data_IF_186171889174
#
_entry.id   IF_186171889174
#
_cell.length_a   1.000
_cell.length_b   1.000
_cell.length_c   1.000
_cell.angle_alpha   90.00
_cell.angle_beta   90.00
_cell.angle_gamma   90.00
#
_symmetry.space_group_name_H-M   'P 1'
#
loop_
_entity.id
_entity.type
_entity.pdbx_description
1 polymer ?
#
# COMPACT_ATOMS: atom_id res chain seq x y z
N UNK A 1 -8.88 -19.52 -17.13
CA UNK A 1 -10.09 -18.62 -18.36
C UNK A 1 -11.38 -18.64 -17.53
N UNK A 2 -12.13 -19.55 -16.89
CA UNK A 2 -13.93 -18.93 -16.49
C UNK A 2 -13.57 -18.03 -15.38
N UNK A 3 -12.90 -17.83 -14.30
CA UNK A 3 -12.77 -16.94 -13.30
C UNK A 3 -12.26 -16.05 -14.22
N UNK A 4 -11.69 -15.26 -15.19
CA UNK A 4 -11.45 -14.10 -15.98
C UNK A 4 -12.45 -13.76 -16.44
N UNK A 5 -12.94 -14.61 -17.00
CA UNK A 5 -14.10 -14.23 -18.24
C UNK A 5 -15.18 -13.71 -17.34
N UNK A 6 -15.66 -14.78 -16.25
CA UNK A 6 -17.08 -14.56 -15.17
C UNK A 6 -16.77 -12.91 -14.62
N UNK A 7 -15.47 -13.05 -13.95
CA UNK A 7 -15.09 -11.54 -13.54
C UNK A 7 -15.47 -10.28 -14.43
N UNK A 8 -14.60 -10.56 -15.64
CA UNK A 8 -15.02 -9.37 -16.29
C UNK A 8 -16.31 -9.35 -16.92
N UNK A 9 -16.88 -10.15 -17.29
CA UNK A 9 -18.15 -9.61 -17.57
C UNK A 9 -19.16 -9.17 -16.79
N UNK A 10 -18.99 -9.94 -15.41
CA UNK A 10 -19.90 -9.00 -14.69
C UNK A 10 -19.60 -7.52 -14.02
N UNK A 11 -18.18 -7.56 -14.06
CA UNK A 11 -17.65 -5.69 -13.75
C UNK A 11 -17.92 -5.10 -14.77
N UNK A 12 -18.15 -5.54 -16.74
CA UNK A 12 -18.35 -4.78 -17.62
C UNK A 12 -19.99 -4.52 -17.56
N UNK A 13 -20.95 -5.67 -16.92
CA UNK A 13 -22.30 -5.63 -16.56
C UNK A 13 -22.68 -3.83 -15.58
N UNK A 14 -21.73 -4.28 -14.50
CA UNK A 14 -22.08 -3.36 -13.73
C UNK A 14 -21.65 -2.39 -13.93
N UNK A 15 -20.51 -1.91 -14.33
CA UNK A 15 -19.52 -0.97 -15.12
C UNK A 15 -20.42 -0.06 -16.51
N UNK A 16 -21.41 -0.73 -17.17
CA UNK A 16 -22.26 -0.53 -18.12
C UNK A 16 -21.11 -0.72 -19.45
N UNK A 17 -20.13 -0.91 -19.41
CA UNK A 17 -18.72 -0.86 -20.62
C UNK A 17 -18.14 -1.85 -20.40
N UNK A 18 -17.22 -2.30 -21.69
CA UNK A 18 -16.69 -3.53 -21.56
C UNK A 18 -15.57 -3.12 -21.08
N UNK A 19 -14.64 -3.84 -19.97
CA UNK A 19 -13.48 -3.65 -19.23
C UNK A 19 -13.08 -5.08 -18.53
N UNK A 20 -11.69 -4.97 -18.15
CA UNK A 20 -11.25 -5.85 -17.37
C UNK A 20 -10.82 -5.43 -15.58
N UNK A 21 -10.97 -3.69 -15.22
CA UNK A 21 -10.71 -3.13 -14.39
C UNK A 21 -9.89 -1.72 -14.48
N UNK A 22 -10.01 -0.65 -14.35
CA UNK A 22 -9.47 0.48 -14.29
C UNK A 22 -8.01 0.69 -13.37
N UNK A 23 -7.82 -0.52 -12.45
CA UNK A 23 -6.78 -0.53 -11.41
C UNK A 23 -5.40 -0.58 -12.47
N UNK A 24 -5.00 -1.32 -13.71
CA UNK A 24 -3.82 -1.76 -14.31
C UNK A 24 -3.77 0.04 -15.06
N UNK A 25 -4.36 0.45 -15.34
CA UNK A 25 -4.31 1.72 -16.33
C UNK A 25 -3.98 2.95 -15.49
N UNK A 26 -4.85 2.82 -14.30
CA UNK A 26 -4.53 3.83 -13.13
C UNK A 26 -3.04 3.63 -12.74
N UNK A 27 -2.25 2.25 -12.61
CA UNK A 27 -0.93 2.59 -11.72
C UNK A 27 -0.09 2.66 -13.10
N UNK A 28 -0.79 2.29 -14.56
CA UNK A 28 0.65 2.98 -15.33
C UNK A 28 0.47 3.82 -15.34
N UNK A 29 -0.40 5.00 -14.83
CA UNK A 29 -0.29 6.40 -14.43
C UNK A 29 -0.12 6.97 -13.79
N UNK A 30 -0.31 6.45 -12.45
CA UNK A 30 0.98 6.73 -11.33
C UNK A 30 2.41 6.53 -11.52
N UNK A 31 2.79 5.02 -11.59
CA UNK A 31 3.86 4.66 -11.50
C UNK A 31 4.86 5.01 -12.30
N UNK A 32 4.14 4.72 -13.66
CA UNK A 32 5.08 4.67 -15.06
C UNK A 32 4.89 6.52 -15.57
N UNK A 33 3.98 7.12 -15.51
CA UNK A 33 3.42 8.27 -16.33
C UNK A 33 4.08 9.97 -14.86
N UNK A 34 4.36 8.72 -13.88
CA UNK A 34 4.47 9.81 -12.72
C UNK A 34 3.47 10.52 -12.55
N UNK A 35 2.19 10.46 -12.67
CA UNK A 35 0.69 10.88 -11.91
C UNK A 35 0.67 10.81 -10.16
N UNK A 36 0.62 11.94 -9.76
CA UNK A 36 0.84 12.44 -8.39
C UNK A 36 -0.09 11.13 -7.87
N UNK A 37 -0.47 10.32 -6.90
CA UNK A 37 -1.04 9.29 -6.48
C UNK A 37 -1.77 9.68 -4.92
N UNK A 38 -2.39 8.79 -4.57
CA UNK A 38 -2.88 9.11 -3.38
C UNK A 38 -4.35 9.89 -3.21
N UNK A 39 -4.22 11.26 -2.59
CA UNK A 39 -5.72 11.90 -1.97
C UNK A 39 -5.54 13.23 -2.89
N UNK A 40 -6.18 13.92 -3.38
CA UNK A 40 -6.22 15.03 -4.12
C UNK A 40 -5.09 15.80 -4.77
N UNK A 41 -5.00 14.90 -5.77
CA UNK A 41 -4.87 15.43 -7.38
C UNK A 41 -5.75 16.60 -7.67
N UNK A 42 -5.31 18.05 -8.12
CA UNK A 42 -5.67 19.05 -8.68
C UNK A 42 -5.42 19.24 -10.16
N UNK A 43 -4.43 18.14 -10.88
CA UNK A 43 -4.40 18.71 -12.11
C UNK A 43 -3.07 18.21 -12.28
N UNK A 44 -1.97 18.90 -13.43
CA UNK A 44 -0.97 18.69 -13.63
C UNK A 44 -0.29 19.21 -14.99
N UNK A 45 0.84 18.48 -15.19
CA UNK A 45 1.10 18.30 -16.58
C UNK A 45 -0.05 18.11 -17.96
N UNK A 46 -0.53 18.92 -18.58
CA UNK A 46 -1.33 18.80 -20.01
C UNK A 46 -1.39 17.50 -20.60
N UNK A 47 -0.78 16.67 -20.99
CA UNK A 47 0.09 14.93 -21.20
C UNK A 47 -1.19 14.36 -20.15
N UNK A 48 -1.22 14.27 -18.73
CA UNK A 48 -1.90 13.39 -18.01
C UNK A 48 -2.91 13.76 -17.64
N UNK A 49 -3.64 15.08 -18.37
CA UNK A 49 -5.08 15.66 -18.12
C UNK A 49 -5.40 15.69 -16.99
N UNK A 50 -6.94 16.51 -16.38
CA UNK A 50 -7.17 17.36 -15.28
C UNK A 50 -8.61 16.12 -14.42
N UNK A 51 -9.02 16.21 -13.20
CA UNK A 51 -9.43 15.74 -12.45
C UNK A 51 -10.86 15.81 -12.54
N UNK A 52 -11.99 15.26 -13.41
CA UNK A 52 -13.17 15.87 -13.37
C UNK A 52 -14.23 16.07 -12.12
N UNK A 53 -13.98 14.83 -11.02
CA UNK A 53 -14.28 15.24 -9.81
C UNK A 53 -12.99 15.33 -8.92
N UNK A 54 -12.61 16.16 -8.93
CA UNK A 54 -11.33 16.79 -7.88
C UNK A 54 -12.06 16.79 -5.88
N UNK A 55 -11.19 16.19 -4.99
CA UNK A 55 -11.22 16.48 -4.00
C UNK A 55 -11.94 18.65 -3.90
N UNK A 56 -12.35 19.11 -3.04
CA UNK A 56 -12.73 20.21 -3.08
C UNK A 56 -11.27 21.11 -2.00
N UNK A 57 -10.45 22.04 -2.89
CA UNK A 57 -9.62 22.68 -2.23
C UNK A 57 -10.33 23.75 -1.49
N UNK A 58 -10.56 23.72 0.14
CA UNK A 58 -11.24 24.67 0.82
C UNK A 58 -9.72 25.77 0.88
N UNK A 59 -8.93 25.79 1.03
CA UNK A 59 -7.54 26.83 1.43
C UNK A 59 -6.49 26.01 0.46
N UNK A 60 -4.89 27.08 0.44
CA UNK A 60 -4.07 26.46 0.47
C UNK A 60 -2.85 26.66 0.76
N UNK A 61 -2.86 27.24 1.98
CA UNK A 61 -1.56 27.32 2.90
C UNK A 61 -2.48 27.76 4.72
N UNK A 62 -2.26 26.76 5.51
CA UNK A 62 -2.33 24.74 4.95
C UNK A 62 -2.91 24.71 4.12
N UNK A 63 -2.82 23.02 3.00
CA UNK A 63 -3.91 23.03 2.23
C UNK A 63 -5.18 22.25 2.90
N UNK A 64 -6.14 22.31 2.89
CA UNK A 64 -7.49 22.17 3.35
C UNK A 64 -8.25 21.25 2.14
N UNK A 65 -8.82 20.35 2.56
CA UNK A 65 -9.51 19.32 1.44
C UNK A 65 -10.59 18.62 2.12
N UNK A 66 -11.91 19.39 1.44
CA UNK A 66 -12.88 18.24 1.31
C UNK A 66 -13.69 17.39 0.67
N UNK A 67 -14.38 16.25 0.89
CA UNK A 67 -13.88 15.08 0.12
C UNK A 67 -15.73 14.39 0.98
N UNK A 68 -15.91 14.67 1.66
CA UNK A 68 -17.10 13.45 2.48
C UNK A 68 -18.06 13.48 1.40
N UNK A 69 -18.00 13.76 0.13
CA UNK A 69 -19.41 13.15 -0.67
C UNK A 69 -18.88 12.78 -2.50
N UNK A 70 -18.97 11.87 -3.24
CA UNK A 70 -20.61 11.61 -2.72
C UNK A 70 -20.59 10.18 -1.81
N UNK A 71 -19.44 9.81 -1.42
CA UNK A 71 -19.34 8.28 -0.73
C UNK A 71 -19.63 8.51 0.85
N UNK A 72 -20.53 7.66 0.99
CA UNK A 72 -20.63 7.87 2.77
C UNK A 72 -19.91 6.17 3.01
N UNK A 73 -18.40 6.42 3.36
CA UNK A 73 -17.91 5.81 3.51
C UNK A 73 -16.62 6.07 4.17
N UNK A 74 -15.83 5.40 5.33
CA UNK A 74 -14.94 5.84 6.06
C UNK A 74 -13.75 6.87 5.59
N UNK A 75 -13.14 6.52 4.78
CA UNK A 75 -11.93 7.26 3.44
C UNK A 75 -12.81 7.61 2.17
N UNK A 76 -13.34 8.36 1.60
CA UNK A 76 -14.13 8.71 0.37
C UNK A 76 -12.43 8.32 -0.97
N UNK A 77 -11.83 9.02 -0.69
CA UNK A 77 -10.59 9.27 -1.80
C UNK A 77 -10.38 7.47 -2.22
N UNK A 78 -9.74 6.87 -1.03
CA UNK A 78 -9.47 5.28 -1.01
C UNK A 78 -10.30 4.22 -1.43
N UNK A 79 -11.86 4.78 -0.86
CA UNK A 79 -12.77 3.91 -1.26
C UNK A 79 -12.90 3.74 -2.55
N UNK A 80 -12.47 4.97 -3.57
CA UNK A 80 -12.91 5.22 -5.26
C UNK A 80 -12.41 5.93 -6.04
N UNK A 81 -10.67 5.31 -5.59
CA UNK A 81 -9.76 6.06 -6.53
C UNK A 81 -10.31 6.30 -7.76
N UNK A 82 -10.67 5.74 -8.62
CA UNK A 82 -11.34 5.88 -10.17
C UNK A 82 -11.88 6.56 -10.17
N UNK A 83 -12.86 7.61 -9.21
CA UNK A 83 -13.72 8.51 -9.67
C UNK A 83 -12.88 9.32 -9.28
N UNK A 84 -11.86 9.59 -7.89
CA UNK A 84 -11.60 10.92 -7.66
C UNK A 84 -10.28 11.34 -8.70
N UNK A 85 -9.82 9.92 -9.73
CA UNK A 85 -9.01 9.98 -10.51
C UNK A 85 -9.89 10.40 -12.25
N UNK A 86 -10.62 10.24 -12.17
CA UNK A 86 -11.40 10.28 -13.63
C UNK A 86 -11.18 11.76 -14.57
N UNK A 87 -10.81 11.42 -15.72
CA UNK A 87 -10.01 12.98 -16.23
C UNK A 87 -8.74 12.18 -16.64
N UNK A 88 -7.88 11.45 -15.51
CA UNK A 88 -6.80 10.69 -16.19
C UNK A 88 -6.45 10.35 -17.52
N UNK A 89 -5.29 11.04 -17.92
CA UNK A 89 -4.81 10.15 -19.13
C UNK A 89 -3.37 9.36 -19.58
N UNK A 90 -3.47 8.22 -19.58
CA UNK A 90 -2.30 7.56 -19.76
C UNK A 90 -1.49 7.79 -20.82
N UNK A 91 0.20 7.61 -21.11
CA UNK A 91 0.47 7.96 -22.41
C UNK A 91 2.39 6.83 -22.22
N UNK A 92 2.22 6.42 -23.22
CA UNK A 92 3.43 5.55 -23.55
C UNK A 92 4.86 6.48 -23.55
N UNK A 93 5.81 6.15 -22.57
CA UNK A 93 6.96 7.10 -22.85
C UNK A 93 8.16 5.92 -22.68
N UNK A 94 8.67 5.43 -23.42
CA UNK A 94 9.78 4.58 -23.04
C UNK A 94 11.34 4.96 -22.40
N UNK A 95 11.38 6.00 -22.22
CA UNK A 95 12.37 6.73 -21.01
C UNK A 95 11.69 6.45 -19.51
N UNK A 96 10.23 6.41 -19.75
CA UNK A 96 9.78 6.20 -17.94
C UNK A 96 9.63 4.90 -18.18
N UNK A 97 9.01 3.94 -18.93
CA UNK A 97 9.12 2.98 -19.13
C UNK A 97 10.93 2.19 -18.19
N UNK A 98 12.12 2.59 -18.95
CA UNK A 98 13.08 1.92 -18.47
C UNK A 98 13.77 2.79 -17.32
N UNK A 99 12.98 3.79 -16.73
CA UNK A 99 13.50 4.32 -14.96
C UNK A 99 12.39 3.24 -14.50
N UNK A 100 11.19 3.04 -14.38
CA UNK A 100 10.44 2.33 -13.64
C UNK A 100 11.28 0.74 -13.95
N UNK A 101 11.49 0.19 -15.02
CA UNK A 101 12.24 -1.30 -14.91
C UNK A 101 13.55 -1.12 -14.01
N UNK A 102 14.36 -0.12 -13.98
CA UNK A 102 15.15 0.28 -12.67
C UNK A 102 14.91 0.53 -11.66
N UNK A 103 14.26 1.04 -11.56
CA UNK A 103 13.48 1.08 -9.83
C UNK A 103 12.83 0.14 -9.40
N UNK A 104 12.08 -1.00 -10.03
CA UNK A 104 11.69 -2.26 -9.89
C UNK A 104 12.67 -2.88 -9.45
N UNK A 105 13.48 -3.27 -10.48
CA UNK A 105 14.75 -4.27 -10.47
C UNK A 105 15.73 -3.53 -8.71
N UNK A 106 15.62 -2.30 -8.25
CA UNK A 106 16.32 -2.08 -7.25
C UNK A 106 15.23 -3.01 -5.80
N UNK A 107 13.95 -2.39 -6.21
CA UNK A 107 12.91 -3.59 -5.43
C UNK A 107 12.99 -4.78 -5.09
N UNK A 108 13.15 -4.98 -6.29
CA UNK A 108 13.28 -6.90 -6.56
C UNK A 108 14.46 -7.16 -6.06
N UNK A 109 15.72 -6.73 -5.68
CA UNK A 109 17.24 -6.90 -5.26
C UNK A 109 16.84 -6.94 -3.87
N UNK A 110 15.54 -5.77 -3.39
CA UNK A 110 15.66 -5.60 -1.35
C UNK A 110 14.83 -6.92 -1.42
N UNK A 111 13.92 -7.22 -2.22
CA UNK A 111 13.08 -8.68 -1.76
C UNK A 111 14.33 -9.74 -1.89
N UNK A 112 15.21 -9.56 -2.79
CA UNK A 112 15.82 -10.66 -2.67
C UNK A 112 17.06 -10.64 -1.42
N UNK A 113 17.27 -9.70 -1.10
CA UNK A 113 18.16 -9.37 -0.05
C UNK A 113 17.69 -9.93 1.61
N UNK A 114 16.16 -9.12 1.59
CA UNK A 114 15.50 -9.54 2.42
C UNK A 114 15.37 -11.41 3.27
N UNK A 115 15.48 -11.97 1.73
CA UNK A 115 15.50 -13.60 1.49
C UNK A 115 16.78 -14.12 1.38
N UNK A 116 17.64 -13.55 1.60
CA UNK A 116 19.06 -13.61 1.05
C UNK A 116 19.17 -15.57 1.82
N UNK A 117 19.15 -15.50 2.69
CA UNK A 117 19.48 -17.36 2.84
C UNK A 117 18.61 -18.03 2.08
N UNK A 118 17.25 -18.14 1.71
CA UNK A 118 16.96 -18.48 0.74
C UNK A 118 16.94 -18.39 -0.97
N UNK A 119 17.45 -16.99 -1.13
CA UNK A 119 17.96 -16.95 -2.33
C UNK A 119 19.69 -17.70 -2.74
N UNK A 120 20.25 -17.89 -1.77
CA UNK A 120 21.69 -18.88 -2.05
C UNK A 120 21.56 -19.69 -2.00
N UNK A 121 20.92 -20.65 -1.17
CA UNK A 121 20.39 -22.40 -1.60
C UNK A 121 19.96 -22.20 -2.65
N UNK A 122 18.42 -21.18 -3.33
CA UNK A 122 17.79 -21.84 -4.43
C UNK A 122 19.28 -21.13 -5.30
N UNK A 123 20.20 -20.54 -5.83
CA UNK A 123 20.84 -20.20 -6.80
C UNK A 123 21.88 -21.71 -6.14
N UNK A 124 22.43 -21.82 -5.78
CA UNK A 124 22.93 -23.15 -5.25
C UNK A 124 22.38 -24.17 -6.00
N UNK A 125 21.22 -24.75 -5.28
CA UNK A 125 20.51 -25.72 -6.28
C UNK A 125 20.31 -25.40 -7.54
N UNK A 126 20.23 -24.26 -8.05
CA UNK A 126 20.17 -24.34 -9.67
C UNK A 126 21.41 -24.61 -10.42
N UNK A 127 22.71 -24.18 -9.52
CA UNK A 127 24.02 -24.56 -10.40
C UNK A 127 24.10 -25.72 -10.47
N UNK A 128 23.78 -26.55 -8.67
CA UNK A 128 23.63 -27.99 -9.11
C UNK A 128 22.91 -28.71 -10.61
N UNK A 129 21.76 -27.99 -10.68
CA UNK A 129 21.14 -28.53 -11.67
C UNK A 129 21.92 -28.53 -13.06
N UNK A 130 22.24 -27.48 -13.30
CA UNK A 130 23.38 -26.81 -14.40
C UNK A 130 24.49 -27.84 -14.60
N UNK A 131 24.99 -28.01 -13.43
CA UNK A 131 26.09 -28.91 -13.57
C UNK A 131 25.96 -30.38 -13.96
N UNK A 132 24.77 -30.79 -13.59
CA UNK A 132 23.98 -32.50 -13.60
C UNK A 132 23.83 -32.26 -15.10
N UNK A 133 23.41 -31.27 -15.99
CA UNK A 133 22.65 -31.14 -16.99
C UNK A 133 23.93 -30.93 -17.86
N UNK A 134 24.79 -30.29 -17.49
CA UNK A 134 25.76 -30.09 -18.74
C UNK A 134 26.93 -31.47 -18.80
N UNK A 135 26.59 -31.94 -17.45
CA UNK A 135 28.12 -33.16 -16.88
C UNK A 135 27.63 -34.44 -17.75
N UNK A 136 26.02 -35.02 -17.81
CA UNK A 136 25.23 -35.61 -17.68
C UNK A 136 24.46 -35.94 -19.15
N UNK A 137 24.60 -34.98 -20.42
CA UNK A 137 23.77 -35.25 -21.73
C UNK A 137 22.81 -36.15 -22.17
N UNK A 138 23.44 -37.27 -21.63
CA UNK A 138 22.52 -38.53 -21.60
C UNK A 138 21.32 -38.67 -20.74
N UNK A 139 21.24 -38.27 -19.85
CA UNK A 139 20.26 -38.76 -18.66
C UNK A 139 18.97 -38.16 -18.78
N UNK A 140 18.12 -38.96 -19.53
CA UNK A 140 16.92 -38.81 -19.81
C UNK A 140 16.02 -38.20 -18.83
N UNK A 141 16.02 -36.94 -18.37
CA UNK A 141 15.29 -35.82 -17.74
C UNK A 141 14.11 -36.12 -17.95
N UNK A 142 13.15 -36.51 -17.33
CA UNK A 142 11.66 -36.23 -17.64
C UNK A 142 10.95 -34.94 -17.68
N UNK A 143 10.85 -34.56 -19.05
CA UNK A 143 10.22 -33.40 -19.44
C UNK A 143 9.00 -33.26 -18.56
N UNK A 144 9.17 -32.90 -17.71
CA UNK A 144 7.74 -32.39 -16.84
C UNK A 144 7.70 -31.43 -17.52
N UNK A 145 6.49 -30.71 -18.02
CA UNK A 145 6.25 -30.01 -18.86
C UNK A 145 6.00 -28.53 -18.16
N UNK A 146 6.69 -28.13 -17.05
CA UNK A 146 7.13 -27.44 -16.00
C UNK A 146 7.03 -25.66 -16.85
N UNK A 147 6.94 -25.96 -18.18
CA UNK A 147 7.06 -24.71 -18.67
C UNK A 147 5.15 -24.15 -18.25
N UNK A 148 4.26 -24.53 -18.11
CA UNK A 148 2.99 -24.23 -17.57
C UNK A 148 2.88 -23.62 -15.88
N UNK A 149 4.49 -24.36 -15.12
CA UNK A 149 4.45 -23.50 -13.89
C UNK A 149 4.89 -22.06 -14.33
N UNK A 150 6.34 -22.10 -14.45
CA UNK A 150 7.54 -21.63 -14.83
C UNK A 150 7.16 -20.47 -15.66
N UNK A 151 6.46 -20.21 -17.01
CA UNK A 151 6.23 -18.92 -17.56
C UNK A 151 5.45 -18.31 -17.37
N UNK A 152 3.90 -18.70 -16.33
CA UNK A 152 3.19 -17.57 -15.93
C UNK A 152 4.21 -17.24 -14.66
N UNK A 153 4.79 -17.61 -14.17
CA UNK A 153 5.62 -17.08 -13.15
C UNK A 153 6.66 -15.65 -13.28
N UNK A 154 6.94 -16.17 -14.37
CA UNK A 154 7.85 -15.13 -14.91
C UNK A 154 7.57 -14.09 -15.59
N UNK A 155 6.78 -14.29 -16.01
CA UNK A 155 5.58 -13.40 -16.92
C UNK A 155 5.01 -12.51 -15.49
N UNK A 156 4.55 -13.29 -14.57
CA UNK A 156 3.91 -12.30 -13.41
C UNK A 156 5.03 -11.72 -12.74
N UNK A 157 5.93 -11.63 -12.89
CA UNK A 157 7.27 -11.00 -12.28
C UNK A 157 7.82 -10.37 -12.99
N UNK A 158 8.23 -10.24 -14.82
CA UNK A 158 7.89 -8.87 -15.46
C UNK A 158 6.37 -8.21 -15.74
N UNK A 159 5.58 -8.78 -15.74
CA UNK A 159 4.76 -7.59 -15.49
C UNK A 159 5.17 -6.60 -14.40
N UNK A 160 5.04 -7.16 -13.01
CA UNK A 160 4.58 -6.17 -12.11
C UNK A 160 6.26 -5.14 -12.22
N UNK A 161 6.95 -5.68 -12.92
CA UNK A 161 9.18 -4.47 -13.01
C UNK A 161 8.43 -3.82 -13.77
N UNK A 162 7.30 -3.88 -14.76
CA UNK A 162 7.21 -2.92 -15.88
C UNK A 162 5.76 -1.53 -15.13
N UNK A 163 5.52 -1.96 -13.91
CA UNK A 163 4.59 -0.92 -13.60
C UNK A 163 5.51 -0.95 -12.17
N UNK A 164 4.80 -1.63 -11.29
CA UNK A 164 5.39 -0.96 -10.05
C UNK A 164 5.60 -2.64 -9.16
N UNK A 165 6.44 -2.74 -8.63
CA UNK A 165 7.14 -3.54 -7.87
C UNK A 165 6.81 -3.52 -6.45
N UNK A 166 6.23 -4.37 -5.20
CA UNK A 166 6.45 -4.65 -4.32
C UNK A 166 6.82 -5.96 -3.99
N UNK A 167 7.35 -6.28 -3.09
CA UNK A 167 7.79 -7.85 -2.38
C UNK A 167 6.53 -9.12 -1.84
N UNK A 168 5.49 -8.15 -1.49
CA UNK A 168 4.10 -9.07 -1.70
C UNK A 168 3.18 -9.27 -2.45
N UNK A 169 3.64 -8.42 -3.96
CA UNK A 169 2.88 -8.63 -5.36
C UNK A 169 3.93 -10.10 -6.20
N UNK A 170 4.87 -9.92 -5.79
CA UNK A 170 5.50 -10.74 -6.29
C UNK A 170 6.47 -12.44 -5.47
N UNK A 171 5.88 -12.30 -4.27
CA UNK A 171 6.26 -13.58 -3.04
C UNK A 171 5.89 -14.51 -3.95
N UNK A 172 4.48 -14.82 -4.35
CA UNK A 172 4.09 -15.80 -5.11
C UNK A 172 4.62 -16.76 -6.13
N UNK A 173 4.80 -15.87 -7.00
CA UNK A 173 5.54 -16.16 -8.51
C UNK A 173 7.14 -16.45 -7.98
N UNK A 174 8.00 -15.67 -7.21
CA UNK A 174 8.81 -15.91 -6.92
C UNK A 174 8.87 -17.66 -5.93
N UNK A 175 8.05 -17.60 -5.20
CA UNK A 175 7.89 -19.08 -4.72
C UNK A 175 7.85 -20.41 -5.41
N UNK A 176 7.67 -19.72 -6.78
CA UNK A 176 6.85 -21.48 -7.64
C UNK A 176 8.48 -21.29 -8.52
N UNK A 177 9.04 -19.85 -8.81
CA UNK A 177 10.35 -19.85 -9.14
C UNK A 177 11.98 -20.65 -8.06
N UNK A 178 11.15 -20.25 -7.18
CA UNK A 178 12.51 -20.82 -6.41
C UNK A 178 12.13 -22.38 -6.53
N UNK A 179 11.24 -22.88 -6.06
CA UNK A 179 10.68 -24.59 -6.11
C UNK A 179 11.37 -24.69 -7.21
N UNK A 180 11.57 -24.31 -8.49
CA UNK A 180 11.56 -25.00 -9.51
C UNK A 180 12.92 -25.89 -10.13
N UNK A 181 14.58 -25.70 -9.09
CA UNK A 181 15.60 -26.45 -9.12
C UNK A 181 15.71 -27.57 -8.24
N UNK A 182 14.45 -27.48 -7.49
CA UNK A 182 14.36 -28.53 -6.50
C UNK A 182 13.62 -29.90 -7.13
N UNK A 183 13.17 -29.42 -8.18
CA UNK A 183 12.06 -30.47 -8.61
C UNK A 183 12.56 -30.75 -10.07
N UNK A 184 13.78 -30.49 -10.52
CA UNK A 184 14.09 -30.67 -11.42
C UNK A 184 15.25 -31.77 -10.37
N UNK A 185 16.06 -31.67 -9.64
CA UNK A 185 16.44 -32.65 -8.75
C UNK A 185 15.53 -34.41 -8.25
N UNK A 186 14.38 -34.66 -8.44
CA UNK A 186 13.03 -35.94 -8.44
C UNK A 186 14.22 -36.55 -9.02
N UNK A 187 14.23 -36.42 -10.20
CA UNK A 187 14.83 -37.59 -11.14
C UNK A 187 16.25 -38.42 -10.84
N UNK A 188 16.68 -37.43 -10.14
CA UNK A 188 18.64 -37.95 -9.23
C UNK A 188 18.02 -39.54 -8.80
N UNK A 189 18.68 -40.21 -9.20
CA UNK A 189 18.87 -41.68 -8.65
C UNK A 189 20.09 -42.12 -8.38
N UNK A 190 20.69 -42.91 -7.56
CA UNK A 190 21.83 -42.64 -6.75
C UNK A 190 22.34 -42.18 -5.36
N UNK A 191 23.15 -43.24 -4.96
CA UNK A 191 23.57 -43.54 -3.68
C UNK A 191 24.17 -41.39 -3.16
N UNK A 192 25.34 -40.94 -4.05
CA UNK A 192 25.66 -39.75 -3.79
C UNK A 192 24.71 -38.96 -4.21
N UNK A 193 23.89 -38.80 -5.78
CA UNK A 193 22.85 -38.16 -5.97
C UNK A 193 21.30 -37.62 -5.13
N UNK A 194 20.90 -39.27 -4.66
CA UNK A 194 20.08 -39.02 -3.83
C UNK A 194 20.66 -38.11 -2.17
N UNK A 195 21.99 -38.51 -1.68
CA UNK A 195 22.51 -37.32 -0.14
C UNK A 195 22.32 -35.81 -0.79
N UNK A 196 23.03 -35.65 -2.05
CA UNK A 196 23.15 -34.21 -2.15
C UNK A 196 21.48 -33.41 -2.91
N UNK A 197 20.53 -34.62 -3.15
CA UNK A 197 18.93 -34.07 -3.36
C UNK A 197 18.65 -33.91 -1.69
N UNK A 198 18.81 -34.50 -0.82
CA UNK A 198 18.78 -34.44 0.63
C UNK A 198 19.34 -33.39 1.17
N UNK A 199 20.52 -33.18 0.75
CA UNK A 199 21.14 -31.69 1.29
C UNK A 199 20.43 -30.35 0.55
N UNK A 200 20.34 -30.66 -0.26
CA UNK A 200 19.49 -29.51 -0.71
C UNK A 200 18.33 -28.78 -0.47
N UNK A 201 17.66 -30.36 -0.07
CA UNK A 201 16.22 -29.80 0.68
C UNK A 201 16.19 -29.48 2.03
N UNK A 202 17.29 -29.64 2.39
CA UNK A 202 17.64 -29.49 3.93
C UNK A 202 18.35 -28.45 4.40
N UNK A 203 19.03 -28.24 2.87
CA UNK A 203 19.63 -26.71 3.23
C UNK A 203 18.32 -25.41 2.96
N UNK A 204 17.47 -25.72 2.06
CA UNK A 204 16.73 -24.80 1.67
C UNK A 204 15.39 -24.30 2.92
N UNK A 205 15.05 -25.79 3.43
CA UNK A 205 14.29 -25.76 5.26
C UNK A 205 15.11 -24.77 6.61
N UNK A 206 16.53 -24.98 6.32
CA UNK A 206 17.23 -24.56 7.48
C UNK A 206 17.12 -22.70 6.68
N UNK A 207 17.58 -22.41 5.56
CA UNK A 207 17.10 -21.17 4.85
C UNK A 207 15.92 -20.43 5.11
N UNK A 208 14.91 -21.20 5.18
CA UNK A 208 13.46 -20.64 4.82
C UNK A 208 13.36 -20.85 6.64
N UNK A 209 13.84 -21.71 7.41
CA UNK A 209 13.58 -21.48 9.33
C UNK A 209 14.53 -20.12 9.61
N UNK A 210 15.59 -20.04 9.22
CA UNK A 210 16.34 -18.42 9.33
C UNK A 210 15.90 -17.54 8.74
N UNK A 211 15.22 -17.24 7.68
CA UNK A 211 14.48 -16.05 7.34
C UNK A 211 13.28 -15.59 8.10
N UNK A 212 12.62 -16.63 8.11
CA UNK A 212 11.20 -16.77 8.68
C UNK A 212 11.52 -16.14 10.75
N UNK A 213 12.31 -16.53 10.88
CA UNK A 213 12.73 -16.17 12.43
C UNK A 213 13.09 -14.82 12.44
N UNK A 214 14.14 -14.74 11.26
CA UNK A 214 14.85 -12.91 11.58
C UNK A 214 13.67 -12.19 11.40
N UNK A 215 12.76 -12.51 10.06
CA UNK A 215 11.13 -11.58 10.16
C UNK A 215 10.19 -12.13 10.95
N UNK A 216 9.51 -12.75 11.84
CA UNK A 216 9.20 -13.52 13.12
C UNK A 216 9.55 -12.40 14.36
N UNK A 217 10.85 -12.54 14.53
CA UNK A 217 11.49 -12.21 15.87
C UNK A 217 10.79 -10.70 16.35
N UNK A 218 10.52 -10.06 15.73
CA UNK A 218 10.29 -8.91 16.85
C UNK A 218 8.48 -8.89 16.78
N UNK A 219 7.83 -9.47 16.03
CA UNK A 219 6.34 -10.28 15.70
C UNK A 219 6.09 -10.77 16.85
N UNK A 220 7.21 -12.17 17.36
CA UNK A 220 7.25 -13.09 18.64
C UNK A 220 7.51 -12.20 19.91
N UNK A 221 8.71 -11.17 19.71
CA UNK A 221 8.70 -10.17 20.61
C UNK A 221 7.50 -9.39 21.01
N UNK A 222 6.80 -8.82 20.39
CA UNK A 222 6.04 -7.98 20.92
C UNK A 222 4.65 -9.27 21.39
N UNK A 223 4.10 -10.15 20.72
CA UNK A 223 3.32 -11.20 21.40
C UNK A 223 3.55 -11.33 22.39
N UNK A 224 5.54 -11.94 22.74
CA UNK A 224 5.19 -12.36 24.63
C UNK A 224 5.15 -11.45 25.33
N UNK A 225 5.40 -10.21 24.98
CA UNK A 225 6.04 -9.06 25.70
C UNK A 225 3.85 -8.10 25.97
N UNK A 226 3.22 -9.03 25.47
CA UNK A 226 1.49 -8.51 25.21
C UNK A 226 1.74 -6.92 25.04
N UNK A 227 2.57 -6.06 24.15
CA UNK A 227 2.76 -5.31 23.30
C UNK A 227 1.91 -5.25 21.76
N UNK A 228 1.03 -4.35 22.12
CA UNK A 228 0.00 -4.62 20.79
C UNK A 228 0.92 -4.39 19.39
N UNK A 229 0.71 -5.40 18.10
CA UNK A 229 2.26 -5.65 17.30
C UNK A 229 1.51 -4.37 16.39
N UNK A 230 0.31 -3.31 16.41
CA UNK A 230 -0.24 -2.56 15.80
C UNK A 230 0.35 -1.10 16.50
N UNK A 231 1.52 -1.17 16.64
CA UNK A 231 2.50 -0.48 17.32
C UNK A 231 1.93 1.21 16.64
N UNK A 232 1.35 1.83 16.32
CA UNK A 232 0.59 2.89 16.22
C UNK A 232 -0.44 3.81 16.86
N UNK A 233 -0.96 3.64 17.86
CA UNK A 233 -1.81 3.71 18.40
C UNK A 233 -3.08 4.09 17.95
N UNK A 234 -3.69 3.29 16.87
CA UNK A 234 -4.29 3.15 16.01
C UNK A 234 -5.96 2.85 16.48
N UNK A 235 -5.96 1.61 17.12
CA UNK A 235 -6.32 1.04 17.68
C UNK A 235 -7.22 1.83 19.39
N UNK A 236 -5.73 2.50 20.00
CA UNK A 236 -5.97 3.35 20.85
C UNK A 236 -7.02 4.44 20.60
N UNK A 237 -6.60 5.12 19.62
CA UNK A 237 -7.75 6.53 18.61
C UNK A 237 -8.94 6.35 18.35
N UNK A 238 -8.98 4.84 18.07
CA UNK A 238 -10.67 4.44 17.99
C UNK A 238 -11.26 4.21 19.22
N UNK A 239 -10.44 3.53 20.38
CA UNK A 239 -11.34 3.03 21.45
C UNK A 239 -11.45 4.55 22.26
N UNK A 240 -10.68 5.27 22.00
CA UNK A 240 -10.35 6.86 22.55
C UNK A 240 -11.58 7.83 22.45
N UNK A 241 -11.49 7.45 20.74
CA UNK A 241 -13.18 8.20 20.01
C UNK A 241 -14.12 7.86 20.46
N UNK A 242 -14.65 6.27 21.10
CA UNK A 242 -16.04 5.65 21.26
C UNK A 242 -16.21 6.01 22.67
N UNK A 243 -14.87 6.16 23.68
CA UNK A 243 -15.24 6.67 25.01
C UNK A 243 -15.33 8.32 25.01
N UNK A 244 -14.99 9.15 24.10
CA UNK A 244 -15.62 10.40 23.64
C UNK A 244 -16.56 10.79 23.72
N UNK A 245 -17.47 9.43 23.36
CA UNK A 245 -18.94 9.43 22.91
C UNK A 245 -19.24 9.59 21.11
N UNK A 246 -18.46 9.50 20.36
CA UNK A 246 -18.83 9.41 18.89
C UNK A 246 -18.77 8.56 18.34
N UNK A 247 -20.25 8.04 17.60
CA UNK A 247 -21.04 6.94 16.97
C UNK A 247 -20.59 6.84 15.91
N UNK A 248 -20.62 5.53 15.16
CA UNK A 248 -20.64 4.95 14.11
C UNK A 248 -21.46 6.05 13.14
N UNK A 249 -20.62 6.24 11.65
CA UNK A 249 -21.27 7.42 10.98
C UNK A 249 -20.60 8.82 11.24
N UNK A 250 -20.59 8.81 12.39
CA UNK A 250 -19.75 10.61 12.91
C UNK A 250 -19.22 11.08 11.65
N UNK A 251 -19.12 12.20 11.19
CA UNK A 251 -18.13 13.09 10.14
C UNK A 251 -17.17 13.45 11.06
N UNK A 252 -15.92 13.13 10.84
CA UNK A 252 -14.35 13.82 11.84
C UNK A 252 -13.22 14.93 10.17
N UNK A 253 -12.78 15.13 10.81
CA UNK A 253 -11.88 15.63 9.88
C UNK A 253 -10.42 15.26 10.35
N UNK A 254 -9.83 14.74 9.58
CA UNK A 254 -8.09 14.10 10.05
C UNK A 254 -7.11 15.36 9.20
N UNK A 255 -5.90 15.04 10.34
CA UNK A 255 -4.86 15.99 10.07
C UNK A 255 -3.34 14.84 10.54
N UNK A 256 -2.87 14.63 9.09
CA UNK A 256 -2.03 13.84 9.27
C UNK A 256 -0.82 14.33 8.25
N UNK A 257 0.48 13.27 8.61
CA UNK A 257 1.65 13.79 7.58
C UNK A 257 1.38 12.71 6.52
N UNK A 258 1.80 13.14 5.28
CA UNK A 258 1.84 12.20 4.64
C UNK A 258 0.01 11.69 4.48
N UNK A 259 -0.59 11.08 3.21
CA UNK A 259 -1.79 10.06 2.95
C UNK A 259 -2.32 9.24 4.74
N UNK A 260 -3.95 9.87 4.52
CA UNK A 260 -4.58 9.07 5.76
C UNK A 260 -4.67 8.15 5.45
N UNK A 261 -4.08 7.09 4.58
CA UNK A 261 -4.37 6.17 3.80
C UNK A 261 -4.21 4.81 5.03
N UNK A 262 -3.92 5.28 6.34
CA UNK A 262 -3.48 4.39 7.37
C UNK A 262 -4.62 4.95 8.47
N UNK A 263 -6.09 5.23 8.19
CA UNK A 263 -7.00 5.68 8.88
C UNK A 263 -7.93 4.41 9.47
N UNK A 264 -6.84 3.65 10.13
CA UNK A 264 -6.84 1.91 10.73
C UNK A 264 -8.16 2.67 11.85
N UNK A 265 -7.68 3.27 12.80
CA UNK A 265 -8.50 4.27 13.54
C UNK A 265 -10.28 4.87 13.67
N UNK A 266 -9.99 5.14 12.20
CA UNK A 266 -11.38 5.54 11.37
C UNK A 266 -12.57 4.21 11.03
N UNK A 267 -11.57 3.42 10.71
CA UNK A 267 -12.45 1.94 10.16
C UNK A 267 -12.70 1.22 11.61
N UNK A 268 -11.78 1.07 12.50
CA UNK A 268 -12.11 0.76 13.95
C UNK A 268 -13.39 1.28 14.50
N UNK A 269 -13.47 3.00 14.84
CA UNK A 269 -14.45 3.40 15.23
C UNK A 269 -15.78 3.76 14.21
N UNK A 270 -15.50 3.07 12.88
CA UNK A 270 -16.94 3.28 12.15
C UNK A 270 -17.31 4.83 11.82
N UNK A 271 -16.37 5.74 11.96
CA UNK A 271 -16.23 6.91 11.10
C UNK A 271 -16.14 7.39 10.06
N UNK A 272 -16.42 8.59 9.27
CA UNK A 272 -16.67 8.98 8.17
C UNK A 272 -15.56 10.29 8.06
N UNK A 273 -14.62 10.21 7.48
CA UNK A 273 -13.65 11.77 7.45
C UNK A 273 -14.42 11.75 6.03
N UNK A 274 -14.63 13.42 6.42
CA UNK A 274 -14.92 14.30 5.59
C UNK A 274 -14.07 14.99 4.84
N UNK A 275 -12.84 15.83 5.53
CA UNK A 275 -12.28 16.71 5.57
C UNK A 275 -10.51 16.26 6.18
N UNK A 276 -9.67 16.90 5.20
CA UNK A 276 -7.91 17.12 5.75
C UNK A 276 -7.07 17.96 5.70
N UNK A 277 -5.70 18.10 6.08
CA UNK A 277 -4.83 18.90 6.11
C UNK A 277 -3.82 17.64 5.53
N UNK A 278 -3.23 18.07 4.33
CA UNK A 278 -1.84 17.33 4.21
C UNK A 278 -2.54 16.16 3.09
N UNK A 279 -1.78 16.48 2.05
CA UNK A 279 -1.76 15.91 0.46
C UNK A 279 -0.14 15.83 0.12
N UNK A 280 0.26 14.62 0.01
CA UNK A 280 1.05 14.05 -0.82
C UNK A 280 1.13 14.59 -2.54
N UNK A 281 -0.03 14.79 -2.78
CA UNK A 281 -0.22 14.85 -4.89
C UNK A 281 -0.22 16.27 -4.95
N UNK A 282 -0.46 17.16 -3.74
CA UNK A 282 -1.01 18.42 -3.69
C UNK A 282 0.94 18.92 -3.44
N UNK A 283 1.02 18.89 -2.14
CA UNK A 283 2.24 19.38 -1.99
C UNK A 283 3.20 18.10 -0.88
N UNK A 284 3.83 17.45 -1.24
CA UNK A 284 4.59 16.52 -0.76
C UNK A 284 5.67 16.90 -0.13
N UNK A 285 6.26 18.36 -0.32
CA UNK A 285 7.47 18.93 0.78
C UNK A 285 7.43 19.47 1.43
N UNK A 286 6.04 20.17 1.21
CA UNK A 286 6.03 21.61 2.48
C UNK A 286 5.41 20.81 3.72
N UNK A 287 4.68 19.30 3.54
CA UNK A 287 3.94 18.93 4.88
C UNK A 287 3.90 19.40 6.16
N UNK A 288 5.30 19.34 6.36
CA UNK A 288 5.77 19.69 7.99
C UNK A 288 5.55 20.96 8.04
N UNK A 289 5.81 21.77 7.13
CA UNK A 289 5.41 23.48 7.26
C UNK A 289 4.13 23.50 7.18
N UNK A 290 3.11 23.05 6.67
CA UNK A 290 1.53 23.24 6.78
C UNK A 290 0.87 22.50 8.37
N UNK A 291 1.71 21.65 8.48
CA UNK A 291 1.65 21.17 10.14
C UNK A 291 1.77 22.16 11.19
N UNK A 292 3.25 22.56 11.06
CA UNK A 292 3.46 23.92 11.82
C UNK A 292 2.47 24.99 11.58
N UNK A 293 2.14 25.41 10.28
CA UNK A 293 1.53 26.51 10.27
C UNK A 293 -0.07 26.30 10.74
N UNK A 294 -0.48 25.32 10.67
CA UNK A 294 -1.52 24.83 11.51
C UNK A 294 -2.05 25.26 12.97
N UNK A 295 -0.70 24.33 13.41
CA UNK A 295 -0.79 24.27 15.05
C UNK A 295 0.10 25.18 15.74
N UNK A 296 1.22 25.76 15.34
CA UNK A 296 1.54 27.28 15.48
C UNK A 296 0.79 28.43 15.22
N UNK A 297 -0.22 28.44 14.73
CA UNK A 297 -0.93 29.62 14.45
C UNK A 297 -2.34 29.87 14.91
N UNK A 298 -2.80 30.44 15.72
CA UNK A 298 -3.98 30.05 16.31
C UNK A 298 -5.35 31.11 14.91
N UNK A 299 -4.89 31.77 14.42
CA UNK A 299 -5.97 32.34 13.56
C UNK A 299 -6.05 31.18 12.51
N UNK A 300 -4.96 30.68 11.98
CA UNK A 300 -5.15 29.69 10.71
C UNK A 300 -5.53 28.34 11.84
N UNK A 301 -5.54 27.47 12.54
CA UNK A 301 -5.76 26.83 13.29
C UNK A 301 -7.74 27.27 13.47
N UNK A 302 -8.08 27.89 13.79
CA UNK A 302 -9.55 28.51 14.30
C UNK A 302 -10.02 28.70 12.50
N UNK A 303 -9.46 29.28 11.49
CA UNK A 303 -10.15 28.74 10.33
C UNK A 303 -10.19 27.52 10.08
N UNK A 304 -9.22 26.75 9.98
CA UNK A 304 -9.65 25.61 9.08
C UNK A 304 -10.37 24.48 9.87
N UNK A 305 -10.66 24.91 11.53
CA UNK A 305 -10.99 24.16 12.58
C UNK A 305 -12.73 24.25 11.98
N UNK A 306 -13.29 25.70 12.11
CA UNK A 306 -14.18 26.59 11.03
C UNK A 306 -14.61 25.77 9.55
N UNK A 307 -13.34 25.67 8.92
CA UNK A 307 -13.93 25.01 7.53
C UNK A 307 -14.13 23.28 7.74
N UNK A 308 -13.50 22.54 8.71
CA UNK A 308 -14.04 21.41 8.77
C UNK A 308 -15.08 20.91 9.51
N UNK A 309 -15.92 21.82 10.76
CA UNK A 309 -16.73 21.97 11.14
C UNK A 309 -18.08 22.36 10.09
N UNK A 310 -17.67 23.24 8.99
CA UNK A 310 -19.26 23.55 7.92
C UNK A 310 -18.91 22.49 7.00
N UNK A 311 -17.67 20.86 6.82
CA UNK A 311 -17.95 19.85 6.34
C UNK A 311 -18.58 19.00 7.19
N UNK A 312 -19.06 19.22 8.44
CA UNK A 312 -20.29 18.21 9.32
C UNK A 312 -19.22 17.90 10.49
N UNK A 313 -17.64 17.75 10.24
CA UNK A 313 -17.12 17.52 11.46
C UNK A 313 -17.11 17.86 12.48
N UNK A 314 -17.69 16.84 13.36
CA UNK A 314 -17.80 16.32 14.89
C UNK A 314 -16.46 16.77 16.10
N UNK A 315 -15.64 16.12 15.24
CA UNK A 315 -14.39 16.01 15.58
C UNK A 315 -12.79 15.98 14.42
N UNK A 316 -11.55 16.24 15.32
CA UNK A 316 -10.40 16.17 14.32
C UNK A 316 -9.22 15.58 15.43
N UNK A 317 -8.94 14.80 14.13
CA UNK A 317 -7.69 13.40 14.26
C UNK A 317 -6.56 13.90 13.85
N UNK A 318 -6.02 14.20 14.67
CA UNK A 318 -4.33 14.03 14.56
C UNK A 318 -3.41 12.96 14.50
N UNK A 319 -2.82 12.57 13.25
CA UNK A 319 -1.77 11.76 13.76
C UNK A 319 -0.65 11.88 13.05
N UNK A 320 0.39 10.73 13.12
CA UNK A 320 2.02 11.08 12.67
C UNK A 320 2.80 12.87 13.25
N UNK A 321 2.08 13.18 13.82
CA UNK A 321 2.62 14.77 14.59
C UNK A 321 4.33 14.28 14.77
N UNK A 322 5.45 14.83 14.29
CA UNK A 322 6.08 14.47 14.48
C UNK A 322 7.08 15.81 15.89
N UNK A 323 6.12 16.02 16.72
CA UNK A 323 6.01 17.31 17.59
C UNK A 323 5.04 16.92 18.24
N UNK A 324 5.42 17.61 19.51
CA UNK A 324 3.84 17.88 20.99
C UNK A 324 3.64 19.22 20.41
N UNK A 325 1.93 18.80 20.44
CA UNK A 325 1.08 19.76 20.41
C UNK A 325 1.01 20.41 21.69
N UNK A 326 1.43 21.59 21.37
CA UNK A 326 0.79 22.80 22.26
C UNK A 326 -0.53 23.99 22.24
N UNK A 327 -1.13 23.53 21.27
CA UNK A 327 -2.55 24.55 20.90
C UNK A 327 -3.37 23.87 21.73
N UNK A 328 -4.26 25.01 22.55
CA UNK A 328 -5.28 24.72 23.39
C UNK A 328 -6.43 23.91 22.34
N UNK A 329 -7.10 23.07 23.67
CA UNK A 329 -8.27 22.15 23.38
C UNK A 329 -8.08 20.45 22.73
N UNK A 330 -6.78 20.53 21.96
CA UNK A 330 -6.28 19.62 21.81
C UNK A 330 -6.23 18.26 23.10
N UNK A 331 -6.09 17.34 23.14
CA UNK A 331 -6.42 15.96 23.67
C UNK A 331 -5.12 15.66 23.35
N UNK A 332 -4.11 14.90 24.04
CA UNK A 332 -3.13 13.54 23.71
C UNK A 332 -4.24 12.42 24.02
N UNK A 333 -4.55 11.22 23.21
CA UNK A 333 -4.75 9.84 23.18
C UNK A 333 -3.47 9.12 23.72
N UNK A 334 -3.91 8.61 25.04
CA UNK A 334 -3.11 7.83 26.03
C UNK A 334 -2.69 6.60 25.09
N UNK A 335 -1.53 6.08 24.90
CA UNK A 335 -0.68 5.24 24.78
C UNK A 335 -0.15 5.61 22.78
N UNK A 336 -0.90 6.63 22.43
CA UNK A 336 -0.31 6.56 21.03
C UNK A 336 0.34 8.12 21.40
N UNK A 337 0.69 8.72 20.00
CA UNK A 337 1.38 10.31 19.29
C UNK A 337 0.21 10.97 18.84
N UNK A 338 -1.23 10.34 19.01
CA UNK A 338 -2.33 11.23 18.08
C UNK A 338 -2.57 12.12 19.16
N UNK A 339 -3.68 13.12 18.74
CA UNK A 339 -3.99 14.11 19.36
C UNK A 339 -5.77 14.24 18.76
N UNK A 340 -6.76 14.24 19.48
CA UNK A 340 -7.93 14.47 19.02
C UNK A 340 -8.49 15.92 19.68
N UNK A 341 -9.23 16.60 18.91
CA UNK A 341 -9.94 17.89 18.91
C UNK A 341 -11.50 17.87 18.92
N UNK A 342 -12.46 17.94 20.07
CA UNK A 342 -14.10 18.32 19.70
C UNK A 342 -14.51 19.44 18.94
N UNK A 343 -15.01 19.13 18.10
CA UNK A 343 -15.68 20.33 17.34
C UNK A 343 -17.03 20.22 18.01
N UNK A 344 -17.56 21.26 18.83
CA UNK A 344 -18.61 21.36 19.73
C UNK A 344 -19.85 21.93 18.60
N UNK A 345 -21.25 20.95 18.60
CA UNK A 345 -22.38 20.44 18.04
C UNK A 345 -22.38 22.31 17.26
N UNK A 346 -22.91 21.98 15.78
CA UNK A 346 -23.44 22.97 15.13
C UNK A 346 -24.57 23.72 15.64
N UNK A 347 -24.36 24.75 16.63
CA UNK A 347 -25.27 25.56 16.43
C UNK A 347 -26.23 26.09 15.50
N UNK A 348 -27.09 25.02 14.95
CA UNK A 348 -28.03 25.48 13.60
C UNK A 348 -28.71 26.31 13.70
N UNK A 349 -28.00 27.69 13.52
CA UNK A 349 -28.73 29.00 13.70
C UNK A 349 -29.81 29.08 12.36
N UNK A 350 -31.07 28.64 13.37
CA UNK A 350 -32.11 28.61 13.01
C UNK A 350 -32.69 29.69 11.67
N UNK A 351 -33.32 29.15 11.22
CA UNK A 351 -33.87 30.10 9.83
C UNK A 351 -34.87 29.49 9.05
#
# INVERSE_FOLDING_TARGET
MLFVVSYSVGLSWALGRPTLGEAGALNYAFHVNHLKHWMGWQGGPKELGSPIHPVRLLRTDPPVFAFGEPFHVTYPPQFNMVYWYQGYRQFFSFRNEIRVVFENLRALKDVLRETLAVTLAVALCFCLVLWDAISHRDSGTRSVSTWVLYLPSVLGVLFFLLVHMEGRYVAGFLCVLFLAPYLALDGWSGSTRSALRTAALVLLVVATVYNSSKQLSGAVQSAVGRVDMQSGGQWAVAEYLQEMGLKAGDKVASVSRGNDIRCAWAYASRVHVVAAIGNDAYDPEHQREDLHLFFDNASIQDEVLEQFREQGAVAVVATGIPFDVSSPGWRRVPGSRAWVFLLGPQISAGR
#
